data_IF_126529034337
#
_entry.id   IF_126529034337
#
_cell.length_a   1.000
_cell.length_b   1.000
_cell.length_c   1.000
_cell.angle_alpha   90.00
_cell.angle_beta   90.00
_cell.angle_gamma   90.00
#
_symmetry.space_group_name_H-M   'P 1'
#
loop_
_entity.id
_entity.type
_entity.pdbx_description
1 polymer ?
#
# COMPACT_ATOMS: atom_id res chain seq x y z
N UNK A 1 4.71 -9.11 8.51
CA UNK A 1 3.21 -9.38 9.05
C UNK A 1 1.85 -8.52 8.31
N UNK A 2 1.22 -9.21 7.67
CA UNK A 2 0.24 -8.48 6.68
C UNK A 2 -0.70 -7.23 7.45
N UNK A 3 -1.07 -6.48 6.96
CA UNK A 3 -1.84 -5.12 6.85
C UNK A 3 -2.91 -5.39 6.52
N UNK A 4 -4.17 -5.71 6.84
CA UNK A 4 -5.84 -5.49 6.13
C UNK A 4 -5.95 -3.86 6.09
N UNK A 5 -6.72 -3.73 4.91
CA UNK A 5 -7.12 -2.04 4.39
C UNK A 5 -8.41 -2.01 4.82
N UNK A 6 -8.63 -1.15 4.96
CA UNK A 6 -10.05 -0.67 5.76
C UNK A 6 -11.21 -0.28 4.38
N UNK A 7 -12.06 -1.28 4.13
CA UNK A 7 -13.07 -1.15 2.93
C UNK A 7 -13.88 0.34 3.29
N UNK A 8 -14.12 1.06 2.00
CA UNK A 8 -14.99 2.13 2.21
C UNK A 8 -16.65 1.85 1.04
N UNK A 9 -17.35 2.83 1.11
CA UNK A 9 -18.71 2.59 0.67
C UNK A 9 -18.39 1.88 -0.55
N UNK A 10 -17.92 2.54 -1.78
CA UNK A 10 -17.57 1.92 -2.68
C UNK A 10 -16.75 0.23 -2.78
N UNK A 11 -18.07 -0.30 -3.55
CA UNK A 11 -16.58 -1.83 -3.99
C UNK A 11 -15.21 -1.89 -4.69
N UNK A 12 -14.17 -2.45 -4.25
CA UNK A 12 -12.93 -2.15 -4.67
C UNK A 12 -12.32 -0.58 -4.53
N UNK A 13 -13.08 -0.32 -3.19
CA UNK A 13 -12.38 1.10 -2.70
C UNK A 13 -11.98 0.76 -0.94
N UNK A 14 -10.98 1.08 -1.30
CA UNK A 14 -9.75 1.19 0.60
C UNK A 14 -9.68 1.94 1.26
N UNK A 15 -9.20 2.46 2.27
CA UNK A 15 -8.16 3.15 3.07
C UNK A 15 -7.06 2.49 3.58
N UNK A 16 -6.06 3.14 3.76
CA UNK A 16 -5.04 2.50 4.76
C UNK A 16 -5.45 2.01 5.97
N UNK A 17 -5.01 0.58 6.47
CA UNK A 17 -4.97 0.30 8.22
C UNK A 17 -5.30 1.57 8.72
N UNK A 18 -6.56 2.24 9.72
CA UNK A 18 -6.81 2.77 10.99
C UNK A 18 -5.78 2.44 12.20
N UNK A 19 -5.71 0.55 12.07
CA UNK A 19 -5.30 -0.09 13.87
C UNK A 19 -3.56 -0.31 13.37
N UNK A 20 -3.24 -0.42 11.92
CA UNK A 20 -2.13 -0.22 11.72
C UNK A 20 -1.67 1.33 10.52
N UNK A 21 -1.41 1.94 11.28
CA UNK A 21 -0.89 3.51 10.59
C UNK A 21 0.30 3.18 9.50
N UNK A 22 -0.07 3.74 8.43
CA UNK A 22 1.50 4.45 7.97
C UNK A 22 2.58 5.22 8.14
N UNK A 23 4.00 4.36 9.50
CA UNK A 23 4.95 5.87 9.69
C UNK A 23 5.61 5.96 8.51
N UNK A 24 6.44 6.99 8.56
CA UNK A 24 7.61 7.42 8.24
C UNK A 24 8.54 6.56 7.77
N UNK A 25 9.17 6.12 6.47
CA UNK A 25 9.40 4.46 5.76
C UNK A 25 8.98 3.19 5.84
N UNK A 26 7.20 3.37 6.57
CA UNK A 26 6.56 1.89 7.07
C UNK A 26 6.05 1.39 5.66
N UNK A 27 6.45 0.04 5.76
CA UNK A 27 5.60 -0.70 4.53
C UNK A 27 4.32 -1.50 5.04
N UNK A 28 3.66 -1.02 4.33
CA UNK A 28 2.32 -2.16 4.11
C UNK A 28 2.51 -3.17 3.17
N UNK A 29 2.36 -4.67 3.39
CA UNK A 29 2.03 -5.77 2.88
C UNK A 29 0.55 -6.16 2.64
N UNK A 30 0.11 -5.82 1.45
CA UNK A 30 -1.29 -6.35 1.39
C UNK A 30 -1.46 -6.94 0.75
N UNK A 31 -1.92 -8.53 1.14
CA UNK A 31 -2.68 -9.62 0.38
C UNK A 31 -3.40 -9.23 -0.96
N UNK A 32 -3.42 -9.73 -2.10
CA UNK A 32 -4.43 -10.06 -2.94
C UNK A 32 -5.32 -10.85 -3.55
N UNK A 33 -6.27 -11.01 -3.37
CA UNK A 33 -7.44 -12.38 -4.19
C UNK A 33 -7.98 -12.21 -5.19
N UNK A 34 -6.91 -12.31 -6.61
CA UNK A 34 -7.72 -11.71 -7.86
C UNK A 34 -9.28 -12.96 -8.29
N UNK A 35 -9.72 -11.55 -8.99
CA UNK A 35 -10.99 -12.69 -9.26
C UNK A 35 -10.77 -13.52 -10.26
N UNK A 36 -11.38 -14.89 -9.97
CA UNK A 36 -10.85 -16.01 -10.90
C UNK A 36 -11.28 -15.42 -12.60
N UNK A 37 -11.99 -14.57 -13.01
CA UNK A 37 -11.83 -13.83 -14.52
C UNK A 37 -10.96 -12.76 -14.46
N UNK A 38 -9.76 -12.24 -13.63
CA UNK A 38 -9.18 -11.30 -14.16
C UNK A 38 -7.55 -12.21 -14.99
N UNK A 39 -7.59 -10.97 -15.33
CA UNK A 39 -6.50 -11.00 -16.64
C UNK A 39 -5.41 -10.17 -16.22
N UNK A 40 -5.73 -9.19 -15.39
CA UNK A 40 -4.56 -8.45 -14.50
C UNK A 40 -5.02 -7.61 -13.19
N UNK A 41 -4.33 -7.65 -12.16
CA UNK A 41 -4.75 -6.66 -10.89
C UNK A 41 -4.42 -4.65 -11.40
N UNK A 42 -5.34 -4.09 -11.21
CA UNK A 42 -4.68 -2.56 -11.50
C UNK A 42 -5.03 -2.11 -9.85
N UNK A 43 -4.29 -1.17 -9.80
CA UNK A 43 -4.49 -0.68 -8.44
C UNK A 43 -4.11 0.92 -8.62
N UNK A 44 -5.18 2.21 -8.44
CA UNK A 44 -5.00 3.39 -8.08
C UNK A 44 -4.48 3.70 -6.79
N UNK A 45 -3.51 4.31 -6.49
CA UNK A 45 -3.19 4.85 -5.08
C UNK A 45 -3.36 6.30 -5.26
N UNK A 46 -3.73 6.84 -4.21
CA UNK A 46 -4.31 8.31 -4.10
C UNK A 46 -3.75 8.68 -2.47
N UNK A 47 -2.35 9.55 -2.57
CA UNK A 47 -2.45 10.37 -1.25
C UNK A 47 -3.22 10.85 -0.70
N UNK A 48 -3.37 10.76 0.93
CA UNK A 48 -4.64 11.11 1.64
C UNK A 48 -3.78 12.51 2.79
N UNK A 49 -2.98 12.91 2.22
CA UNK A 49 -1.85 14.19 3.54
C UNK A 49 -0.57 14.96 2.53
N UNK A 50 -0.36 16.27 2.79
CA UNK A 50 0.73 16.95 2.61
C UNK A 50 1.63 16.85 3.06
N UNK A 51 0.87 16.95 4.84
CA UNK A 51 2.47 16.47 5.43
C UNK A 51 4.09 16.23 5.33
N UNK A 52 5.02 16.78 5.87
CA UNK A 52 6.11 16.21 5.52
C UNK A 52 6.51 15.94 4.24
N UNK A 53 6.01 16.85 3.13
CA UNK A 53 6.54 16.46 1.77
C UNK A 53 6.65 15.28 1.41
N UNK A 54 4.66 15.01 2.21
CA UNK A 54 4.71 13.47 1.97
C UNK A 54 4.16 12.29 0.62
N UNK A 55 4.81 11.26 0.50
CA UNK A 55 5.09 10.66 -0.50
C UNK A 55 4.98 9.44 -0.59
N UNK A 56 4.18 8.52 -1.61
CA UNK A 56 4.24 7.09 -1.30
C UNK A 56 4.82 6.12 -2.90
N UNK A 57 5.75 5.20 -2.21
CA UNK A 57 6.47 4.21 -3.55
C UNK A 57 5.56 2.86 -3.70
N UNK A 58 4.84 2.25 -4.05
CA UNK A 58 3.76 1.19 -4.69
C UNK A 58 3.99 0.33 -5.62
N UNK A 59 3.83 -0.91 -5.29
CA UNK A 59 3.99 -2.19 -6.88
C UNK A 59 2.95 -3.02 -6.25
N UNK A 60 2.77 -3.77 -7.55
CA UNK A 60 2.10 -5.36 -7.26
C UNK A 60 3.22 -5.83 -7.10
N UNK A 61 3.20 -7.29 -6.44
CA UNK A 61 3.83 -8.03 -6.59
C UNK A 61 3.25 -9.77 -6.42
N UNK A 62 4.00 -10.34 -7.42
CA UNK A 62 3.71 -11.68 -7.38
C UNK A 62 4.71 -12.69 -7.10
N UNK A 63 4.36 -13.94 -6.25
CA UNK A 63 4.83 -15.11 -5.81
C UNK A 63 4.88 -15.69 -6.41
N UNK A 64 5.54 -16.98 -7.46
CA UNK A 64 5.50 -18.31 -7.41
C UNK A 64 5.12 -19.08 -6.01
N UNK A 65 5.28 -20.49 -6.29
CA UNK A 65 5.00 -21.26 -5.44
C UNK A 65 6.56 -21.57 -5.12
N UNK A 66 7.87 -21.19 -5.78
CA UNK A 66 9.57 -21.31 -5.17
C UNK A 66 9.47 -19.59 -4.40
N UNK A 67 8.24 -19.19 -4.12
CA UNK A 67 8.70 -17.85 -3.88
C UNK A 67 9.30 -16.96 -4.43
N UNK A 68 9.80 -17.21 -5.87
CA UNK A 68 10.07 -15.97 -6.88
C UNK A 68 9.16 -15.06 -7.11
N UNK A 69 9.71 -13.87 -6.98
CA UNK A 69 8.92 -12.49 -7.09
C UNK A 69 9.08 -12.31 -8.31
N UNK A 70 8.05 -11.71 -8.84
CA UNK A 70 7.44 -10.58 -9.95
C UNK A 70 6.84 -9.24 -9.96
N UNK A 71 7.69 -8.58 -10.11
CA UNK A 71 7.02 -7.11 -9.85
C UNK A 71 6.57 -6.15 -10.79
N UNK A 72 5.40 -5.46 -10.62
CA UNK A 72 4.75 -4.58 -11.72
C UNK A 72 5.91 -3.04 -11.37
N UNK A 73 5.62 -2.53 -12.60
CA UNK A 73 6.57 -1.16 -12.29
C UNK A 73 6.37 -0.51 -10.75
N UNK A 74 7.77 0.31 -10.34
CA UNK A 74 7.37 1.00 -9.08
C UNK A 74 6.87 2.35 -9.30
N UNK A 75 5.96 2.52 -8.83
CA UNK A 75 4.65 3.66 -9.02
C UNK A 75 4.79 4.86 -7.67
N UNK A 76 4.98 6.00 -8.34
CA UNK A 76 5.14 7.33 -7.18
C UNK A 76 3.74 7.65 -7.09
N UNK A 77 3.34 8.25 -5.86
CA UNK A 77 2.77 9.36 -5.44
C UNK A 77 2.67 10.37 -4.66
N UNK A 78 2.98 11.77 -4.92
CA UNK A 78 3.28 12.79 -3.87
C UNK A 78 1.71 13.49 -3.66
N UNK A 79 2.26 13.59 -2.02
CA UNK A 79 1.07 14.76 -1.47
C UNK A 79 -0.29 14.04 -1.58
N UNK A 80 -1.66 14.95 -2.35
CA UNK A 80 -2.72 14.12 -2.53
C UNK A 80 -3.08 13.90 -4.31
N UNK A 81 -1.84 13.46 -4.71
CA UNK A 81 -2.11 13.33 -6.13
C UNK A 81 -2.45 11.36 -6.12
N UNK A 82 -2.63 11.35 -7.70
CA UNK A 82 -2.83 9.89 -7.83
C UNK A 82 -1.94 9.00 -9.01
N UNK A 83 -1.84 7.99 -8.30
CA UNK A 83 -1.20 7.11 -9.45
C UNK A 83 -1.93 5.84 -9.65
N UNK A 84 -1.36 4.99 -10.74
CA UNK A 84 -1.79 3.38 -11.05
C UNK A 84 -0.37 2.35 -11.32
N UNK A 85 -0.73 1.57 -11.05
CA UNK A 85 -0.15 0.40 -11.07
C UNK A 85 -0.78 -0.67 -11.75
N UNK A 86 -0.47 -1.70 -13.13
CA UNK A 86 -0.81 -2.93 -13.35
C UNK A 86 -0.31 -3.83 -13.47
N UNK A 87 -0.63 -4.88 -12.77
CA UNK A 87 0.09 -6.08 -13.18
C UNK A 87 -0.59 -7.14 -14.23
N UNK A 88 -0.10 -7.70 -15.18
CA UNK A 88 -0.68 -9.29 -15.89
C UNK A 88 -0.48 -9.95 -14.98
N UNK A 89 -1.70 -10.47 -15.03
CA UNK A 89 -1.77 -11.91 -14.25
C UNK A 89 -1.40 -13.04 -15.32
N UNK A 90 -0.59 -14.34 -14.73
CA UNK A 90 -0.29 -15.18 -15.38
C UNK A 90 -1.18 -16.83 -15.07
N UNK A 91 -1.14 -17.11 -16.00
CA UNK A 91 -1.85 -18.63 -15.14
C UNK A 91 -0.76 -19.46 -14.69
N UNK A 92 -0.94 -20.14 -14.24
CA UNK A 92 -0.08 -20.97 -12.95
C UNK A 92 -0.78 -21.28 -11.41
N UNK A 93 -1.08 -22.20 -10.89
CA UNK A 93 -1.09 -22.72 -9.62
C UNK A 93 -0.23 -22.11 -8.72
N UNK A 94 -0.58 -22.12 -7.24
CA UNK A 94 0.01 -21.60 -6.10
C UNK A 94 0.70 -20.13 -6.43
N UNK A 95 0.49 -19.31 -7.05
CA UNK A 95 0.54 -17.97 -7.36
C UNK A 95 -0.25 -17.01 -6.07
N UNK A 96 0.74 -16.54 -5.47
CA UNK A 96 -0.13 -15.13 -4.35
C UNK A 96 0.61 -14.19 -5.08
N UNK A 97 -0.47 -13.09 -4.68
CA UNK A 97 -0.71 -11.57 -4.76
C UNK A 97 0.11 -10.77 -4.04
N UNK A 98 -0.12 -9.70 -3.67
CA UNK A 98 0.62 -8.64 -2.76
C UNK A 98 0.33 -6.90 -3.24
N UNK A 99 -0.16 -6.41 -2.57
CA UNK A 99 0.26 -4.96 -2.84
C UNK A 99 1.02 -4.45 -2.14
N UNK A 100 2.25 -3.94 -2.18
CA UNK A 100 3.51 -3.17 -1.27
C UNK A 100 3.03 -1.47 -1.51
N UNK A 101 3.06 -0.91 -0.30
CA UNK A 101 3.03 0.44 -0.57
C UNK A 101 3.80 1.05 0.42
N UNK A 102 4.80 1.87 0.88
CA UNK A 102 5.90 2.39 1.48
C UNK A 102 5.83 3.77 1.19
N UNK A 103 5.38 4.26 2.40
CA UNK A 103 6.04 6.07 2.98
C UNK A 103 7.20 6.76 2.85
N UNK A 104 7.32 7.41 1.78
CA UNK A 104 8.54 7.57 1.50
C UNK A 104 8.81 9.53 0.82
N UNK A 105 7.98 9.80 2.26
CA UNK A 105 8.56 11.51 2.34
C UNK A 105 9.56 11.91 2.15
N UNK A 106 9.90 13.66 1.63
CA UNK A 106 10.86 14.06 1.24
C UNK A 106 11.66 14.64 2.55
N UNK A 107 10.28 14.79 3.79
CA UNK A 107 11.47 15.58 4.78
C UNK A 107 11.02 14.26 5.92
N UNK A 108 12.85 14.29 6.49
CA UNK A 108 12.96 13.65 8.23
C UNK A 108 11.12 13.85 9.13
N UNK A 109 10.90 13.01 9.40
CA UNK A 109 10.07 13.22 10.65
C UNK A 109 10.55 12.06 11.69
N UNK A 110 10.87 12.79 12.94
CA UNK A 110 10.86 11.76 13.75
C UNK A 110 9.55 10.62 14.79
N UNK A 111 9.79 9.24 14.68
CA UNK A 111 8.66 8.64 14.95
C UNK A 111 8.39 8.02 16.46
N UNK A 112 8.31 8.85 17.22
CA UNK A 112 8.61 8.80 18.74
C UNK A 112 8.70 7.47 19.48
N UNK A 113 8.88 6.81 20.33
CA UNK A 113 9.62 5.86 20.99
C UNK A 113 7.92 5.36 21.84
N UNK A 114 8.03 3.89 22.11
CA UNK A 114 6.76 3.93 22.83
C UNK A 114 6.41 4.50 24.09
N UNK A 115 7.08 5.09 24.95
CA UNK A 115 6.98 5.96 26.15
C UNK A 115 6.82 7.23 25.37
N UNK A 116 7.29 7.26 24.41
CA UNK A 116 6.59 9.12 24.16
C UNK A 116 5.31 9.01 23.54
N UNK A 117 4.96 7.92 23.18
CA UNK A 117 3.35 7.43 22.32
C UNK A 117 2.91 7.36 23.65
N UNK A 118 2.61 6.34 24.73
CA UNK A 118 1.85 6.51 26.29
C UNK A 118 1.94 7.94 26.90
N UNK A 119 2.98 9.08 26.59
CA UNK A 119 2.79 10.42 27.12
C UNK A 119 2.06 11.01 26.04
N UNK A 120 1.41 10.86 25.01
CA UNK A 120 0.39 11.41 23.99
C UNK A 120 1.35 12.28 22.87
N UNK A 121 2.43 11.74 22.54
CA UNK A 121 3.04 12.32 21.07
C UNK A 121 2.79 11.17 19.80
N UNK A 122 2.36 11.75 19.39
CA UNK A 122 1.85 11.33 18.17
C UNK A 122 3.28 11.06 16.61
N UNK A 123 3.28 9.77 16.18
CA UNK A 123 4.08 9.73 14.82
C UNK A 123 3.14 10.42 13.57
N UNK A 124 3.96 11.24 12.69
CA UNK A 124 3.58 11.18 11.64
C UNK A 124 3.30 10.40 10.47
N UNK A 125 1.27 10.06 10.12
CA UNK A 125 1.02 8.84 9.47
C UNK A 125 0.84 9.83 8.01
N UNK A 126 1.23 8.66 7.10
CA UNK A 126 1.08 8.92 5.96
C UNK A 126 -0.09 8.01 5.28
N UNK A 127 -1.42 8.28 5.09
CA UNK A 127 -2.85 7.53 4.84
C UNK A 127 -2.40 7.54 3.00
N UNK A 128 -3.75 6.88 2.75
CA UNK A 128 -3.67 6.48 1.52
C UNK A 128 -5.06 5.84 1.10
N UNK A 129 -5.35 5.97 0.27
CA UNK A 129 -6.81 5.25 0.04
C UNK A 129 -6.17 4.73 -1.49
N UNK A 130 -7.00 3.42 -2.30
CA UNK A 130 -6.86 2.44 -3.18
C UNK A 130 -8.26 2.36 -3.86
N UNK A 131 -7.95 2.36 -4.82
CA UNK A 131 -9.09 1.48 -6.04
C UNK A 131 -8.00 0.28 -6.53
N UNK A 132 -8.93 -0.82 -6.30
CA UNK A 132 -8.21 -2.32 -6.76
C UNK A 132 -9.24 -2.90 -7.58
N UNK A 133 -8.80 -3.32 -8.92
CA UNK A 133 -9.94 -3.74 -9.87
C UNK A 133 -9.00 -5.49 -10.24
N UNK A 134 -9.29 -5.68 -10.70
CA UNK A 134 -9.39 -7.23 -10.76
C UNK A 134 -9.24 -8.40 -9.84
#
# INVERSE_FOLDING_TARGET
RYVPLKPLAAPGRYASSPERPLNIYGTHVIPLTPLSSATSIKVSLTGKTRADQASWRFTVVSLDAQAHPRYAPLVAVDGTASATASFPLQGGKGITHYLVVTATPYRYSEVPTGEEQLAGQAAARFPYEVSIQG
#
